data_IF_625155763382
#
_entry.id   IF_625155763382
#
_cell.length_a   1.000
_cell.length_b   1.000
_cell.length_c   1.000
_cell.angle_alpha   90.00
_cell.angle_beta   90.00
_cell.angle_gamma   90.00
#
_symmetry.space_group_name_H-M   'P 1'
#
loop_
_entity.id
_entity.type
_entity.pdbx_description
1 polymer ?
#
# COMPACT_ATOMS: atom_id res chain seq x y z
N UNK A 1 -11.56 3.29 -0.21
CA UNK A 1 -10.19 3.49 0.93
C UNK A 1 -9.91 4.62 0.39
N UNK A 2 -9.53 6.04 1.38
CA UNK A 2 -8.96 7.00 1.38
C UNK A 2 -7.36 7.09 0.74
N UNK A 3 -7.40 7.58 -0.54
CA UNK A 3 -5.42 7.16 -1.22
C UNK A 3 -4.59 7.98 -0.59
N UNK A 4 -5.36 9.32 0.12
CA UNK A 4 -4.36 10.21 1.35
C UNK A 4 -4.43 9.77 2.27
N UNK A 5 -5.37 9.18 3.24
CA UNK A 5 -5.47 8.53 4.40
C UNK A 5 -4.20 7.41 4.74
N UNK A 6 -4.27 6.15 3.44
CA UNK A 6 -3.77 5.44 2.82
C UNK A 6 -2.46 5.74 3.11
N UNK A 7 -1.66 6.75 1.76
CA UNK A 7 -0.74 7.39 1.72
C UNK A 7 -0.01 7.68 2.99
N UNK A 8 -0.37 8.54 3.60
CA UNK A 8 0.20 9.27 4.79
C UNK A 8 0.61 8.02 5.59
N UNK A 9 -0.60 6.97 6.40
CA UNK A 9 -0.50 5.75 6.68
C UNK A 9 0.82 4.75 6.69
N UNK A 10 1.08 4.63 5.10
CA UNK A 10 1.97 3.83 4.72
C UNK A 10 3.76 4.92 5.13
N UNK A 11 3.47 6.02 4.97
CA UNK A 11 4.52 7.09 4.93
C UNK A 11 4.80 6.48 6.53
N UNK A 12 3.99 6.71 7.37
CA UNK A 12 4.50 6.55 9.02
C UNK A 12 5.10 4.93 9.19
N UNK A 13 4.26 4.38 8.91
CA UNK A 13 3.87 2.64 9.08
C UNK A 13 5.55 2.13 8.67
N UNK A 14 6.04 2.46 7.75
CA UNK A 14 6.78 2.26 6.75
C UNK A 14 8.54 2.90 7.16
N UNK A 15 7.94 4.40 7.81
CA UNK A 15 9.12 5.21 7.80
C UNK A 15 9.62 5.83 6.77
N UNK A 16 9.09 5.80 5.39
CA UNK A 16 9.58 5.74 3.85
C UNK A 16 8.51 7.00 3.32
N UNK A 17 8.93 7.30 2.42
CA UNK A 17 7.93 8.40 1.74
C UNK A 17 7.15 7.54 0.86
N UNK A 18 5.75 8.00 1.34
CA UNK A 18 4.86 7.32 0.37
C UNK A 18 4.10 8.63 -0.35
N UNK A 19 3.73 8.36 -1.54
CA UNK A 19 3.02 9.77 -2.40
C UNK A 19 1.73 8.84 -3.63
N UNK A 20 0.54 9.87 -3.26
CA UNK A 20 -0.61 9.11 -4.33
C UNK A 20 0.22 9.72 -5.67
N UNK A 21 0.28 8.82 -6.40
CA UNK A 21 0.87 9.38 -8.11
C UNK A 21 -0.47 9.14 -8.85
N UNK A 22 -1.39 8.68 -8.83
CA UNK A 22 -2.49 8.80 -10.00
C UNK A 22 -4.18 8.65 -9.06
N UNK A 23 -4.70 8.60 -9.86
CA UNK A 23 -6.20 8.67 -9.79
C UNK A 23 -6.72 7.26 -8.34
N UNK A 24 -5.44 6.36 -8.59
CA UNK A 24 -5.74 5.30 -7.87
C UNK A 24 -4.38 4.47 -8.10
N UNK A 25 -3.62 5.24 -7.47
CA UNK A 25 -2.51 4.72 -7.31
C UNK A 25 -1.74 5.42 -6.24
N UNK A 26 -0.77 4.57 -5.44
CA UNK A 26 0.40 5.21 -4.54
C UNK A 26 1.40 4.30 -4.56
N UNK A 27 2.38 4.83 -4.47
CA UNK A 27 3.80 4.54 -4.49
C UNK A 27 4.40 4.54 -2.87
N UNK A 28 5.19 3.62 -2.56
CA UNK A 28 5.38 3.21 -1.53
C UNK A 28 6.88 3.36 -1.58
N UNK A 29 7.99 4.05 -1.28
CA UNK A 29 9.49 4.06 -1.32
C UNK A 29 10.06 2.41 -0.89
N UNK A 30 10.56 1.50 -1.36
CA UNK A 30 10.97 0.68 -0.33
C UNK A 30 10.70 -0.71 -0.57
N UNK A 31 11.03 -1.52 -0.10
CA UNK A 31 10.95 -3.20 -0.07
C UNK A 31 10.06 -3.38 0.98
N UNK A 32 8.74 -3.04 0.98
CA UNK A 32 7.67 -3.37 2.11
C UNK A 32 6.09 -4.13 1.51
N UNK A 33 6.49 -4.89 0.59
CA UNK A 33 5.41 -5.76 0.23
C UNK A 33 4.98 -6.90 0.81
N UNK A 34 5.88 -7.51 1.73
CA UNK A 34 5.83 -8.12 2.84
C UNK A 34 4.85 -7.86 3.83
N UNK A 35 4.93 -6.65 4.68
CA UNK A 35 4.15 -5.81 5.36
C UNK A 35 2.49 -5.17 4.73
N UNK A 36 3.40 -5.01 3.85
CA UNK A 36 1.73 -4.42 3.36
C UNK A 36 0.92 -5.37 2.86
N UNK A 37 0.94 -6.25 2.69
CA UNK A 37 0.07 -7.62 2.46
C UNK A 37 -0.31 -7.83 3.77
N UNK A 38 0.25 -7.93 4.98
CA UNK A 38 -0.32 -7.95 6.12
C UNK A 38 -1.56 -6.45 6.70
N UNK A 39 -0.29 -5.14 6.34
CA UNK A 39 -1.08 -4.24 7.11
C UNK A 39 -2.34 -3.56 5.91
N UNK A 40 -2.38 -3.86 5.03
CA UNK A 40 -3.53 -3.70 4.11
C UNK A 40 -5.00 -4.44 4.51
N UNK A 41 -5.39 -5.57 4.97
CA UNK A 41 -6.35 -6.27 5.98
C UNK A 41 -6.58 -5.77 7.21
N UNK A 42 -5.46 -5.71 7.77
CA UNK A 42 -5.15 -5.11 9.58
C UNK A 42 -6.13 -3.45 9.26
N UNK A 43 -5.22 -2.40 8.64
CA UNK A 43 -5.80 -1.74 8.10
C UNK A 43 -7.43 -1.24 8.16
N UNK A 44 -7.74 -1.75 6.97
CA UNK A 44 -8.55 -1.70 5.88
C UNK A 44 -9.39 -2.34 6.47
N UNK A 45 -10.69 -3.06 6.72
CA UNK A 45 -11.31 -4.29 7.19
C UNK A 45 -12.12 -4.47 5.81
N UNK A 46 -12.30 -3.33 4.49
CA UNK A 46 -13.13 -3.50 3.86
C UNK A 46 -11.75 -4.30 2.72
N UNK A 47 -10.59 -4.67 2.73
CA UNK A 47 -9.98 -5.42 2.05
C UNK A 47 -9.76 -6.41 2.30
N UNK A 48 -10.46 -7.37 2.05
CA UNK A 48 -9.85 -8.79 2.57
C UNK A 48 -8.73 -9.25 1.68
N UNK A 49 -7.75 -10.46 2.16
CA UNK A 49 -6.68 -10.55 1.71
C UNK A 49 -6.88 -11.53 0.49
N UNK A 50 -8.02 -11.63 -0.21
CA UNK A 50 -8.54 -12.23 -1.26
C UNK A 50 -8.59 -11.43 -2.09
N UNK A 51 -8.79 -10.43 -2.10
CA UNK A 51 -8.91 -8.88 -3.07
C UNK A 51 -7.89 -8.43 -3.26
N UNK A 52 -6.38 -8.89 -2.75
CA UNK A 52 -4.97 -8.33 -2.76
C UNK A 52 -4.28 -9.29 -3.68
N UNK A 53 -3.91 -8.60 -5.13
CA UNK A 53 -3.03 -9.79 -6.00
C UNK A 53 -1.15 -9.12 -6.26
N UNK A 54 -0.54 -9.64 -5.86
CA UNK A 54 0.60 -9.83 -6.21
C UNK A 54 0.96 -9.98 -7.69
N UNK A 55 1.25 -9.05 -8.10
CA UNK A 55 1.56 -8.76 -9.89
C UNK A 55 3.23 -8.99 -9.72
N UNK A 56 3.77 -9.09 -8.44
CA UNK A 56 5.21 -9.44 -8.64
C UNK A 56 6.11 -8.08 -9.21
N UNK A 57 7.49 -8.12 -9.46
CA UNK A 57 8.12 -7.01 -10.06
C UNK A 57 7.64 -6.55 -10.72
N UNK A 58 7.29 -5.71 -11.08
CA UNK A 58 7.18 -4.84 -12.56
C UNK A 58 7.93 -3.90 -12.78
N UNK A 59 8.66 -4.70 -13.36
CA UNK A 59 10.28 -4.11 -13.99
C UNK A 59 9.34 -3.40 -14.92
N UNK A 60 9.15 -1.82 -14.96
CA UNK A 60 9.61 -0.42 -15.70
C UNK A 60 10.93 -0.15 -16.21
#
# INVERSE_FOLDING_TARGET
>A
VDLKVASKFFAQRFACGSSVTGVDEIVIQGDVKDDLFDVLPEKFKDIDEDNIDDLGDAKR
#
